data_IF_070160472043
#
_entry.id   IF_070160472043
#
_cell.length_a   1.000
_cell.length_b   1.000
_cell.length_c   1.000
_cell.angle_alpha   90.00
_cell.angle_beta   90.00
_cell.angle_gamma   90.00
#
_symmetry.space_group_name_H-M   'P 1'
#
loop_
_entity.id
_entity.type
_entity.pdbx_description
1 polymer ?
#
# COMPACT_ATOMS: atom_id res chain seq x y z
N UNK A 1 -2.88 4.29 -39.96
CA UNK A 1 -4.73 4.40 -38.42
C UNK A 1 -3.82 3.75 -37.87
N UNK A 2 -3.78 3.86 -36.10
CA UNK A 2 -2.73 3.34 -35.42
C UNK A 2 -3.77 2.62 -34.59
N UNK A 3 -2.74 0.94 -34.88
CA UNK A 3 -3.62 -0.04 -34.06
C UNK A 3 -3.04 -0.39 -32.54
N UNK A 4 -3.25 0.35 -31.56
CA UNK A 4 -3.51 0.15 -29.69
C UNK A 4 -2.47 -0.83 -29.69
N UNK A 5 -1.36 -0.37 -29.08
CA UNK A 5 -0.58 -0.76 -28.22
C UNK A 5 -1.27 -1.41 -26.79
N UNK A 6 -1.39 -2.98 -27.18
CA UNK A 6 -1.83 -3.42 -25.99
C UNK A 6 -0.47 -3.22 -24.76
N UNK A 7 -0.41 -2.12 -24.13
CA UNK A 7 0.45 -1.71 -22.92
C UNK A 7 0.13 -3.63 -22.13
N UNK A 8 0.93 -4.19 -22.27
CA UNK A 8 1.34 -5.35 -21.24
C UNK A 8 1.87 -4.56 -20.08
N UNK A 9 0.83 -4.25 -19.14
CA UNK A 9 0.74 -4.07 -17.77
C UNK A 9 1.96 -4.66 -17.20
N UNK A 10 3.39 -4.26 -17.22
CA UNK A 10 4.65 -4.90 -16.44
C UNK A 10 3.96 -6.07 -14.99
N UNK A 11 4.63 -7.11 -15.84
CA UNK A 11 5.34 -8.15 -14.20
C UNK A 11 6.33 -7.47 -13.67
N UNK A 12 5.82 -5.88 -13.29
CA UNK A 12 6.74 -5.12 -12.02
C UNK A 12 7.33 -5.72 -11.03
N UNK A 13 8.65 -5.81 -11.05
CA UNK A 13 9.58 -5.96 -10.15
C UNK A 13 11.11 -6.83 -10.26
N UNK A 14 12.12 -6.83 -9.31
CA UNK A 14 13.03 -7.79 -9.72
C UNK A 14 13.03 -8.96 -9.43
N UNK A 15 13.61 -10.19 -10.97
CA UNK A 15 13.63 -11.60 -10.29
C UNK A 15 14.14 -11.70 -9.26
N UNK A 16 13.87 -13.30 -8.59
CA UNK A 16 14.33 -13.83 -7.35
C UNK A 16 14.05 -15.45 -7.62
N UNK A 17 15.41 -15.84 -7.15
CA UNK A 17 15.15 -17.29 -7.05
C UNK A 17 14.82 -18.04 -5.68
N UNK A 18 13.87 -17.98 -6.16
CA UNK A 18 12.44 -18.88 -4.33
C UNK A 18 13.06 -20.52 -4.83
N UNK A 19 13.13 -20.96 -3.63
CA UNK A 19 13.19 -22.46 -2.82
C UNK A 19 12.17 -22.77 -2.19
N UNK A 20 11.57 -23.74 -2.69
CA UNK A 20 10.25 -24.37 -2.54
C UNK A 20 10.49 -25.21 -1.14
N UNK A 21 9.52 -25.44 -0.26
CA UNK A 21 9.82 -26.75 0.72
C UNK A 21 9.91 -27.82 0.54
N UNK A 22 9.71 -28.58 -0.42
CA UNK A 22 10.40 -29.66 -1.76
C UNK A 22 11.88 -29.58 -1.84
N UNK A 23 12.58 -28.75 -2.32
CA UNK A 23 13.73 -28.19 -2.47
C UNK A 23 13.60 -27.86 -3.77
N UNK A 24 12.54 -27.79 -4.68
CA UNK A 24 12.76 -27.19 -6.09
C UNK A 24 13.08 -25.74 -6.03
N UNK A 25 13.25 -25.21 -7.20
CA UNK A 25 14.01 -23.50 -7.16
C UNK A 25 13.20 -22.87 -8.34
N UNK A 26 12.28 -22.07 -8.10
CA UNK A 26 11.86 -21.36 -9.09
C UNK A 26 12.25 -19.72 -9.33
N UNK A 27 12.43 -19.28 -10.54
CA UNK A 27 12.39 -17.92 -11.01
C UNK A 27 11.52 -17.24 -10.98
N UNK A 28 11.25 -16.41 -9.79
CA UNK A 28 9.88 -15.43 -9.78
C UNK A 28 10.08 -14.02 -9.24
N UNK A 29 9.39 -13.05 -9.60
CA UNK A 29 9.71 -11.73 -9.66
C UNK A 29 9.02 -11.14 -7.77
N UNK A 30 9.89 -10.79 -7.52
CA UNK A 30 9.57 -9.94 -6.20
C UNK A 30 8.75 -8.95 -6.41
N UNK A 31 7.27 -8.85 -6.00
CA UNK A 31 6.46 -7.90 -5.78
C UNK A 31 6.42 -7.00 -4.53
N UNK A 32 7.01 -7.83 -3.15
CA UNK A 32 6.41 -6.86 -2.10
C UNK A 32 7.56 -7.49 -1.10
N UNK A 33 7.46 -6.72 -0.14
CA UNK A 33 7.84 -7.29 1.32
C UNK A 33 7.11 -6.73 2.68
N UNK A 34 7.29 -7.28 3.66
CA UNK A 34 6.70 -7.36 5.15
C UNK A 34 7.30 -7.53 6.06
N UNK A 35 7.05 -6.91 7.00
CA UNK A 35 7.80 -7.52 7.79
C UNK A 35 6.70 -8.25 9.20
N UNK A 36 6.83 -8.95 9.59
CA UNK A 36 5.75 -9.97 10.56
C UNK A 36 5.97 -9.52 12.36
N UNK A 37 5.18 -9.29 12.79
CA UNK A 37 5.00 -8.70 14.07
C UNK A 37 6.18 -9.66 14.88
N UNK A 38 6.85 -10.57 14.91
CA UNK A 38 8.16 -11.46 15.14
C UNK A 38 9.29 -10.78 14.58
N UNK A 39 9.44 -9.50 13.58
CA UNK A 39 10.34 -8.73 13.10
C UNK A 39 10.91 -9.56 11.85
N UNK A 40 10.54 -11.24 11.45
CA UNK A 40 10.53 -11.65 10.41
C UNK A 40 10.23 -11.37 9.30
N UNK A 41 11.18 -11.31 8.13
CA UNK A 41 10.84 -10.71 6.80
C UNK A 41 10.28 -11.63 5.76
N UNK A 42 9.44 -11.45 4.96
CA UNK A 42 8.43 -12.22 4.16
C UNK A 42 8.85 -11.37 2.79
N UNK A 43 8.32 -12.01 1.64
CA UNK A 43 8.83 -11.76 0.23
C UNK A 43 7.50 -12.34 -0.12
N UNK A 44 6.37 -11.02 -1.09
CA UNK A 44 5.21 -11.49 -1.63
C UNK A 44 6.07 -11.65 -3.23
N UNK A 45 5.74 -13.00 -3.88
CA UNK A 45 6.23 -13.17 -4.86
C UNK A 45 5.28 -13.60 -6.17
N UNK A 46 5.27 -13.74 -7.42
CA UNK A 46 4.53 -13.67 -8.70
C UNK A 46 5.57 -14.63 -9.35
N UNK A 47 4.68 -15.83 -9.68
CA UNK A 47 5.16 -16.52 -10.92
C UNK A 47 3.68 -16.90 -11.53
N UNK A 48 3.86 -16.98 -13.37
CA UNK A 48 2.75 -16.91 -13.83
C UNK A 48 2.53 -18.76 -14.45
N UNK A 49 1.51 -19.13 -13.59
CA UNK A 49 1.25 -20.94 -13.78
C UNK A 49 0.01 -21.07 -14.86
N UNK A 50 -0.47 -22.23 -14.91
CA UNK A 50 -1.83 -22.20 -15.57
C UNK A 50 -3.19 -22.18 -15.52
N UNK A 51 -3.63 -21.24 -15.55
CA UNK A 51 -4.79 -20.99 -15.20
C UNK A 51 -6.15 -21.23 -16.26
N UNK A 52 -7.76 -21.43 -15.98
CA UNK A 52 -8.42 -21.79 -16.66
C UNK A 52 -9.19 -20.90 -17.31
N UNK A 53 -9.24 -20.43 -18.19
CA UNK A 53 -10.07 -19.44 -19.37
C UNK A 53 -11.32 -19.99 -19.72
N UNK A 54 -12.68 -19.36 -19.65
CA UNK A 54 -13.57 -19.76 -21.09
C UNK A 54 -13.89 -18.61 -21.79
N UNK A 55 -13.92 -19.55 -22.96
CA UNK A 55 -14.36 -18.70 -24.18
C UNK A 55 -15.62 -18.69 -24.03
N UNK A 56 -16.08 -17.35 -25.07
CA UNK A 56 -17.41 -17.67 -25.60
C UNK A 56 -18.20 -18.77 -25.87
N UNK A 57 -17.63 -19.43 -26.68
CA UNK A 57 -18.42 -21.23 -26.76
C UNK A 57 -18.52 -21.77 -26.11
N UNK A 58 -17.99 -21.83 -24.58
CA UNK A 58 -17.96 -22.52 -23.40
C UNK A 58 -17.00 -23.56 -23.29
N UNK A 59 -15.86 -23.28 -24.15
CA UNK A 59 -15.05 -24.01 -24.08
C UNK A 59 -13.59 -23.69 -23.15
N UNK A 60 -13.08 -24.33 -22.28
CA UNK A 60 -11.66 -24.43 -21.74
C UNK A 60 -11.08 -24.25 -22.18
N UNK A 61 -9.70 -23.00 -21.82
CA UNK A 61 -8.10 -22.71 -22.73
C UNK A 61 -7.72 -22.72 -21.67
N UNK A 62 -6.08 -23.14 -22.06
CA UNK A 62 -5.05 -22.62 -20.38
C UNK A 62 -4.42 -21.24 -21.36
N UNK A 63 -4.65 -20.61 -19.80
CA UNK A 63 -3.95 -18.79 -20.01
C UNK A 63 -2.69 -19.20 -18.62
N UNK A 64 -1.66 -18.14 -19.34
CA UNK A 64 -1.12 -17.90 -17.94
C UNK A 64 -1.72 -17.02 -17.39
N UNK A 65 -2.17 -17.47 -15.55
CA UNK A 65 -2.16 -16.92 -14.71
C UNK A 65 -1.23 -16.12 -13.82
N UNK A 66 -1.34 -15.34 -13.48
CA UNK A 66 -0.46 -14.63 -12.21
C UNK A 66 -0.71 -15.45 -10.76
N UNK A 67 0.17 -15.85 -10.30
CA UNK A 67 -0.16 -16.88 -8.65
C UNK A 67 0.77 -16.05 -7.84
N UNK A 68 0.12 -15.19 -6.47
CA UNK A 68 1.51 -15.11 -5.49
C UNK A 68 1.16 -15.70 -4.77
N UNK A 69 2.71 -15.81 -3.86
CA UNK A 69 2.40 -16.22 -2.64
C UNK A 69 3.58 -15.23 -1.70
N UNK A 70 3.31 -16.05 -0.33
CA UNK A 70 4.51 -15.26 0.72
C UNK A 70 5.50 -16.31 0.75
N UNK A 71 7.10 -15.71 1.24
CA UNK A 71 8.26 -16.51 1.12
C UNK A 71 8.72 -16.11 2.47
N UNK A 72 9.76 -16.89 3.06
CA UNK A 72 10.44 -16.38 4.20
C UNK A 72 11.40 -15.68 3.08
N UNK A 73 12.62 -14.76 3.58
CA UNK A 73 13.20 -14.07 2.89
C UNK A 73 14.74 -14.84 2.55
N UNK A 74 14.88 -16.09 3.67
CA UNK A 74 16.00 -16.61 4.32
C UNK A 74 15.56 -18.10 2.39
N UNK A 75 14.31 -17.76 1.86
CA UNK A 75 14.16 -18.87 0.85
C UNK A 75 14.31 -18.35 -0.31
N UNK A 76 14.91 -16.98 -0.46
CA UNK A 76 14.98 -16.57 -1.88
C UNK A 76 16.22 -15.59 -1.62
N UNK A 77 16.54 -16.10 -2.99
CA UNK A 77 18.28 -15.29 -3.48
C UNK A 77 17.90 -14.76 -4.60
N UNK A 78 18.49 -13.21 -3.75
CA UNK A 78 18.58 -12.30 -5.35
C UNK A 78 19.49 -12.48 -6.69
N UNK A 79 19.08 -12.43 -7.71
CA UNK A 79 19.51 -12.06 -8.42
C UNK A 79 21.07 -11.15 -8.89
N UNK A 80 21.99 -11.49 -9.12
CA UNK A 80 23.81 -10.37 -9.13
C UNK A 80 23.26 -9.49 -10.25
N UNK A 81 23.18 -8.36 -9.98
CA UNK A 81 22.94 -7.38 -10.94
C UNK A 81 21.30 -6.48 -11.26
N UNK A 82 20.78 -7.06 -10.34
CA UNK A 82 19.40 -6.25 -10.22
C UNK A 82 18.84 -5.22 -9.36
N UNK A 83 18.24 -4.59 -9.61
CA UNK A 83 17.91 -3.55 -8.76
C UNK A 83 16.27 -3.92 -7.89
N UNK A 84 16.58 -3.96 -6.58
CA UNK A 84 15.63 -3.56 -5.65
C UNK A 84 14.95 -2.96 -5.05
N UNK A 85 15.69 -1.57 -5.24
CA UNK A 85 15.74 -0.53 -4.34
C UNK A 85 14.01 0.25 -4.25
N UNK A 86 13.59 -0.64 -5.29
CA UNK A 86 12.37 0.17 -5.82
C UNK A 86 11.13 -1.09 -5.41
N UNK A 87 11.22 -1.96 -4.92
CA UNK A 87 10.71 -3.06 -4.41
C UNK A 87 9.64 -2.80 -2.85
N UNK A 88 8.31 -2.19 -3.10
CA UNK A 88 7.74 -1.75 -2.18
C UNK A 88 7.64 -2.99 -1.15
N UNK A 89 7.56 -1.75 0.33
CA UNK A 89 7.00 -2.65 2.04
C UNK A 89 6.08 -2.06 2.41
N UNK A 90 5.54 -3.39 2.72
CA UNK A 90 4.57 -3.62 3.31
C UNK A 90 4.21 -2.87 4.92
N UNK A 91 4.14 -2.34 5.34
CA UNK A 91 4.45 -1.68 7.01
C UNK A 91 5.20 0.05 6.64
N UNK A 92 5.23 0.04 5.38
CA UNK A 92 5.53 2.21 5.72
C UNK A 92 3.48 2.23 5.75
N UNK A 93 3.24 2.20 6.64
CA UNK A 93 2.04 2.64 6.85
C UNK A 93 2.74 3.68 7.41
N UNK A 94 2.46 5.05 7.14
CA UNK A 94 2.95 6.38 7.87
C UNK A 94 2.07 6.33 8.83
N UNK A 95 2.45 6.35 10.39
CA UNK A 95 2.06 6.72 11.16
C UNK A 95 0.85 7.48 11.10
N UNK A 96 -0.85 6.99 11.44
CA UNK A 96 -1.95 7.76 10.82
C UNK A 96 -1.33 9.04 11.54
N UNK A 97 -1.29 10.41 10.62
CA UNK A 97 -1.05 11.96 11.22
C UNK A 97 -1.74 12.09 12.07
N UNK A 98 -0.86 12.14 13.39
CA UNK A 98 -1.41 12.48 14.87
C UNK A 98 -2.57 13.84 15.22
N UNK A 99 -2.36 14.39 13.99
CA UNK A 99 -3.99 15.71 13.30
C UNK A 99 -4.89 15.73 12.39
N UNK A 100 -5.56 16.03 12.18
CA UNK A 100 -6.04 16.39 10.98
C UNK A 100 -6.85 18.07 11.18
N UNK A 101 -6.83 18.03 9.62
CA UNK A 101 -7.57 20.05 9.79
C UNK A 101 -8.74 19.60 8.60
N UNK A 102 -9.90 19.45 9.15
CA UNK A 102 -11.03 19.61 8.09
C UNK A 102 -11.54 20.87 8.10
N UNK A 103 -11.83 21.06 6.43
CA UNK A 103 -12.64 22.74 6.25
C UNK A 103 -13.78 22.58 5.70
N UNK A 104 -14.58 22.94 6.56
CA UNK A 104 -16.38 23.32 6.93
C UNK A 104 -16.54 23.93 6.08
N UNK A 105 -17.84 23.72 5.41
CA UNK A 105 -18.01 25.23 4.03
C UNK A 105 -17.92 26.29 5.05
N UNK A 106 -17.69 27.23 4.61
CA UNK A 106 -17.62 28.72 5.22
C UNK A 106 -16.08 29.23 5.99
N UNK A 107 -15.28 28.79 5.01
CA UNK A 107 -13.59 29.08 5.80
C UNK A 107 -13.45 28.80 7.20
N UNK A 108 -14.12 28.10 7.94
CA UNK A 108 -13.90 27.98 9.05
C UNK A 108 -13.16 26.04 9.45
N UNK A 109 -11.95 26.17 9.89
CA UNK A 109 -10.87 25.18 9.96
C UNK A 109 -11.88 24.22 11.53
N UNK A 110 -11.49 23.16 11.20
CA UNK A 110 -12.36 22.07 12.37
C UNK A 110 -10.53 21.14 12.65
N UNK A 111 -10.06 21.16 13.84
CA UNK A 111 -8.80 20.43 14.44
C UNK A 111 -9.58 19.05 14.82
N UNK A 112 -8.79 18.00 14.30
CA UNK A 112 -9.07 16.75 14.97
C UNK A 112 -8.00 16.02 15.29
N UNK A 113 -7.84 14.97 16.10
CA UNK A 113 -6.95 13.90 15.72
C UNK A 113 -7.25 13.12 14.84
N UNK A 114 -5.81 12.56 14.62
CA UNK A 114 -5.28 11.45 13.59
C UNK A 114 -6.65 10.38 13.28
N UNK A 115 -6.93 9.89 14.43
CA UNK A 115 -7.88 8.84 14.58
C UNK A 115 -9.55 9.25 14.72
N UNK A 116 -10.31 9.87 14.36
CA UNK A 116 -11.19 10.57 14.07
C UNK A 116 -11.86 10.18 13.24
N UNK A 117 -13.28 9.68 13.73
CA UNK A 117 -14.37 9.42 12.56
C UNK A 117 -15.21 10.37 12.12
N UNK A 118 -14.73 11.95 13.35
CA UNK A 118 -16.18 12.62 12.99
C UNK A 118 -16.31 13.33 11.30
N UNK A 119 -15.32 13.35 10.58
CA UNK A 119 -15.56 14.05 9.41
C UNK A 119 -15.88 13.27 8.47
N UNK A 120 -16.83 13.61 7.71
CA UNK A 120 -17.33 13.09 7.10
C UNK A 120 -16.94 12.64 5.41
N UNK A 121 -17.25 11.80 4.54
CA UNK A 121 -17.27 11.73 3.28
C UNK A 121 -16.85 13.27 1.88
N UNK A 122 -17.66 14.01 3.11
CA UNK A 122 -17.89 15.34 1.87
C UNK A 122 -17.42 16.35 2.52
N UNK A 123 -16.71 16.55 3.52
CA UNK A 123 -15.58 17.68 3.75
C UNK A 123 -14.15 16.97 3.83
N UNK A 124 -13.29 17.59 2.81
CA UNK A 124 -11.84 18.42 2.27
C UNK A 124 -11.34 18.06 3.94
N UNK A 125 -10.64 16.69 4.07
CA UNK A 125 -9.52 16.72 5.43
C UNK A 125 -8.36 16.48 4.87
N UNK A 126 -7.51 17.19 5.58
CA UNK A 126 -6.15 17.27 5.35
C UNK A 126 -4.90 16.66 6.40
N UNK A 127 -4.18 15.94 6.72
CA UNK A 127 -3.01 15.99 7.45
C UNK A 127 -2.45 17.50 8.15
N UNK A 128 -2.46 17.35 9.33
CA UNK A 128 -1.51 18.25 9.99
C UNK A 128 -0.57 18.09 11.00
N UNK A 129 0.41 18.92 10.90
CA UNK A 129 1.54 18.74 11.78
C UNK A 129 1.05 19.52 13.20
N UNK A 130 1.75 19.45 13.98
CA UNK A 130 1.53 20.20 15.29
C UNK A 130 1.94 21.51 15.22
N UNK A 131 2.36 22.27 14.37
CA UNK A 131 2.89 23.60 14.16
C UNK A 131 1.64 24.15 13.33
N UNK A 132 1.17 23.44 12.23
CA UNK A 132 0.07 23.82 11.46
C UNK A 132 -1.26 23.85 12.13
N UNK A 133 -1.38 22.72 13.09
CA UNK A 133 -2.61 22.93 13.94
C UNK A 133 -2.22 24.09 15.09
N UNK A 134 -1.25 24.26 15.56
CA UNK A 134 -0.79 25.54 16.25
C UNK A 134 -1.34 27.27 15.32
N UNK A 135 -0.63 27.18 14.19
CA UNK A 135 -1.30 28.15 13.28
C UNK A 135 -2.73 28.57 13.27
N UNK A 136 -3.50 27.14 12.82
CA UNK A 136 -4.32 27.28 12.70
C UNK A 136 -5.33 27.90 13.35
N UNK A 137 -5.27 27.34 14.68
CA UNK A 137 -5.90 27.81 16.35
C UNK A 137 -5.47 29.08 16.60
N UNK A 138 -4.52 29.88 16.04
CA UNK A 138 -4.19 31.29 16.08
C UNK A 138 -4.66 31.73 14.86
N UNK A 139 -5.74 31.43 13.94
CA UNK A 139 -6.11 32.01 12.93
C UNK A 139 -7.73 31.84 13.02
N UNK A 140 -7.99 31.37 14.39
CA UNK A 140 -9.57 30.76 14.56
C UNK A 140 -10.10 29.67 14.30
N UNK A 141 -9.40 28.51 14.25
CA UNK A 141 -9.48 27.11 14.46
C UNK A 141 -10.17 26.50 15.18
N UNK A 142 -11.53 25.86 15.90
CA UNK A 142 -12.29 25.30 16.78
C UNK A 142 -11.60 24.18 16.39
N UNK A 143 -11.63 23.29 17.92
CA UNK A 143 -11.24 21.91 17.98
C UNK A 143 -12.61 21.89 17.61
N UNK A 144 -12.25 20.03 17.74
CA UNK A 144 -13.35 18.91 16.95
C UNK A 144 -14.12 18.45 18.82
N UNK A 145 -15.71 18.63 18.50
CA UNK A 145 -16.36 18.35 20.07
C UNK A 145 -16.75 16.69 20.23
N UNK A 146 -16.26 16.09 19.21
CA UNK A 146 -16.06 14.56 19.09
C UNK A 146 -14.89 13.71 19.75
N UNK A 147 -13.96 14.30 18.49
CA UNK A 147 -12.28 13.67 19.71
C UNK A 147 -11.89 14.51 20.81
N UNK A 148 -12.14 15.89 20.83
CA UNK A 148 -11.66 17.12 21.74
C UNK A 148 -10.11 16.86 21.89
N UNK A 149 -9.36 16.94 20.29
CA UNK A 149 -8.04 17.41 20.37
C UNK A 149 -7.15 18.53 21.35
N UNK A 150 -8.33 19.43 21.71
CA UNK A 150 -7.86 20.11 23.17
C UNK A 150 -7.05 19.73 23.76
N UNK A 151 -7.60 18.19 24.76
CA UNK A 151 -6.99 17.78 26.12
C UNK A 151 -5.62 17.11 25.28
N UNK A 152 -5.14 17.24 24.00
CA UNK A 152 -4.05 16.49 24.11
C UNK A 152 -3.04 17.38 23.69
N UNK A 153 -3.23 19.04 23.71
CA UNK A 153 -2.65 20.35 23.13
C UNK A 153 -2.19 20.74 24.40
N UNK A 154 -2.49 20.38 25.84
CA UNK A 154 -2.22 20.92 26.99
C UNK A 154 -1.04 20.48 27.26
#
# INVERSE_FOLDING_TARGET
>A
MTGTSSSEASEAGPPVRLKLPDGQELLVVLRRRRRADDGSWWYLVGLSLWGPSQRPDGSLVAMPEPVECWAPVDACEPIPGEDYDQVPTDGIRRPPPRWLLEETGGDQLVVHRGDCAAPGREHEVRPATVDQVRAAAQAGAVPCEVCRPDRALR
#
